data_IF_382520835052
#
_entry.id   IF_382520835052
#
_cell.length_a   1.000
_cell.length_b   1.000
_cell.length_c   1.000
_cell.angle_alpha   90.00
_cell.angle_beta   90.00
_cell.angle_gamma   90.00
#
_symmetry.space_group_name_H-M   'P 1'
#
loop_
_entity.id
_entity.type
_entity.pdbx_description
1 polymer ?
#
# COMPACT_ATOMS: atom_id res chain seq x y z
N UNK A 1 -20.16 16.66 9.35
CA UNK A 1 -19.74 17.00 10.48
C UNK A 1 -18.19 17.34 10.08
N UNK A 2 -17.13 16.27 9.41
CA UNK A 2 -16.41 17.05 9.11
C UNK A 2 -15.81 18.25 8.02
N UNK A 3 -17.11 17.72 6.94
CA UNK A 3 -16.84 19.21 5.74
C UNK A 3 -17.46 20.06 6.87
N UNK A 4 -18.31 20.63 7.11
CA UNK A 4 -18.90 21.58 8.50
C UNK A 4 -17.66 22.25 9.02
N UNK A 5 -16.84 21.14 9.65
CA UNK A 5 -16.14 22.02 10.38
C UNK A 5 -14.47 22.28 9.97
N UNK A 6 -14.62 22.07 8.29
CA UNK A 6 -13.27 22.29 8.10
C UNK A 6 -12.12 20.90 8.15
N UNK A 7 -12.50 20.30 8.99
CA UNK A 7 -11.39 19.08 9.47
C UNK A 7 -11.00 18.25 7.99
N UNK A 8 -9.65 18.26 8.25
CA UNK A 8 -9.00 17.25 7.20
C UNK A 8 -8.64 16.16 7.89
N UNK A 9 -8.87 14.78 7.44
CA UNK A 9 -8.80 13.36 8.12
C UNK A 9 -7.70 12.49 6.85
N UNK A 10 -6.62 12.52 7.14
CA UNK A 10 -5.73 11.63 6.12
C UNK A 10 -5.35 10.54 6.81
N UNK A 11 -6.38 9.47 6.18
CA UNK A 11 -6.37 8.14 7.46
C UNK A 11 -5.38 7.24 6.76
N UNK A 12 -4.85 5.92 7.38
CA UNK A 12 -3.27 5.54 7.33
C UNK A 12 -2.11 5.95 6.00
N UNK A 13 -1.88 7.12 6.59
CA UNK A 13 -1.29 7.67 5.75
C UNK A 13 0.75 6.86 6.08
N UNK A 14 0.32 6.04 6.72
CA UNK A 14 1.77 4.86 6.31
C UNK A 14 1.28 3.48 6.08
N UNK A 15 2.19 2.51 6.54
CA UNK A 15 2.40 1.23 6.02
C UNK A 15 2.26 0.60 4.10
N UNK A 16 1.27 0.16 3.57
CA UNK A 16 0.84 0.13 2.25
C UNK A 16 0.00 0.87 1.72
N UNK A 17 -0.78 1.46 2.00
CA UNK A 17 -1.80 2.55 1.87
C UNK A 17 -1.06 4.25 0.68
N UNK A 18 -0.37 4.64 2.08
CA UNK A 18 0.75 5.90 1.41
C UNK A 18 1.46 5.29 -0.24
N UNK A 19 1.77 4.50 -0.20
CA UNK A 19 2.98 4.11 -0.97
C UNK A 19 2.10 3.91 -2.41
N UNK A 20 1.31 2.84 -2.51
CA UNK A 20 0.11 2.39 -3.52
C UNK A 20 -0.70 3.74 -3.89
N UNK A 21 -0.80 4.76 -3.13
CA UNK A 21 -1.92 6.09 -3.07
C UNK A 21 -0.54 7.01 -4.43
N UNK A 22 0.50 7.02 -3.86
CA UNK A 22 1.52 8.03 -4.56
C UNK A 22 1.74 7.35 -5.63
N UNK A 23 2.37 6.27 -6.24
CA UNK A 23 2.52 5.85 -7.26
C UNK A 23 1.33 5.50 -8.10
N UNK A 24 0.13 5.75 -7.85
CA UNK A 24 -0.74 6.16 -9.05
C UNK A 24 -1.02 7.22 -9.06
N UNK A 25 -1.19 8.25 -7.87
CA UNK A 25 -0.98 9.80 -8.35
C UNK A 25 -0.04 10.64 -8.93
N UNK A 26 1.11 9.59 -8.91
CA UNK A 26 2.32 9.96 -9.55
C UNK A 26 2.14 9.85 -11.53
N UNK A 27 1.55 8.45 -11.45
CA UNK A 27 0.83 7.63 -13.08
C UNK A 27 0.32 8.80 -13.87
N UNK A 28 -1.12 9.23 -12.61
CA UNK A 28 -2.20 10.23 -13.00
C UNK A 28 -1.59 11.50 -13.46
N UNK A 29 -0.90 11.91 -12.57
CA UNK A 29 -0.04 13.15 -12.24
C UNK A 29 0.81 13.28 -14.09
N UNK A 30 1.51 12.16 -14.55
CA UNK A 30 2.20 12.07 -15.62
C UNK A 30 1.24 12.31 -17.03
N UNK A 31 0.45 11.02 -16.70
CA UNK A 31 -0.14 11.08 -17.98
C UNK A 31 -0.94 12.32 -18.06
N UNK A 32 -1.38 13.40 -17.35
CA UNK A 32 -2.16 14.68 -17.76
C UNK A 32 -1.37 15.87 -18.12
N UNK A 33 -0.08 15.43 -17.53
CA UNK A 33 1.03 16.53 -18.11
C UNK A 33 1.12 16.28 -19.35
N UNK A 34 1.22 14.84 -19.80
CA UNK A 34 1.47 14.54 -21.14
C UNK A 34 0.25 14.86 -22.23
N UNK A 35 -0.48 15.20 -21.24
CA UNK A 35 -1.91 15.50 -22.48
C UNK A 35 -2.53 14.20 -23.20
N UNK A 36 -2.28 12.78 -22.21
CA UNK A 36 -2.76 11.81 -23.02
C UNK A 36 -3.97 11.14 -21.78
N UNK A 37 -4.94 10.50 -22.06
CA UNK A 37 -5.89 9.98 -21.56
C UNK A 37 -6.18 9.01 -20.25
N UNK A 38 -6.72 9.63 -19.67
CA UNK A 38 -6.99 9.51 -17.82
C UNK A 38 -6.60 7.63 -18.16
N UNK A 39 -6.02 7.59 -16.78
CA UNK A 39 -5.68 6.03 -17.10
C UNK A 39 -7.20 5.12 -16.77
N UNK A 40 -6.91 3.78 -17.82
CA UNK A 40 -8.04 2.73 -17.58
C UNK A 40 -7.82 1.81 -16.90
N UNK A 41 -6.39 1.66 -15.83
CA UNK A 41 -6.34 0.80 -15.11
C UNK A 41 -4.90 1.50 -14.53
N UNK A 42 -4.68 1.03 -13.05
CA UNK A 42 -3.35 1.25 -12.51
C UNK A 42 -2.82 0.02 -11.52
N UNK A 43 -2.04 -0.77 -12.22
CA UNK A 43 -1.44 -1.83 -11.48
C UNK A 43 -0.49 -1.49 -10.52
N UNK A 44 -0.59 -2.19 -9.19
CA UNK A 44 0.45 -1.74 -8.43
C UNK A 44 0.75 -2.72 -7.58
N UNK A 45 2.14 -3.16 -7.43
CA UNK A 45 3.20 -3.86 -6.50
C UNK A 45 3.54 -3.46 -5.55
N UNK A 46 3.45 -4.23 -4.05
CA UNK A 46 4.48 -3.64 -3.14
C UNK A 46 5.43 -5.10 -2.70
N UNK A 47 6.57 -4.75 -1.84
CA UNK A 47 7.10 -5.55 -1.33
C UNK A 47 7.82 -4.90 -0.33
N UNK A 48 7.59 -5.58 0.95
CA UNK A 48 8.34 -5.41 1.83
C UNK A 48 9.49 -6.09 2.84
N UNK A 49 10.43 -5.97 2.94
CA UNK A 49 11.25 -6.85 3.62
C UNK A 49 11.09 -6.40 4.97
N UNK A 50 10.91 -6.97 5.86
CA UNK A 50 10.97 -7.04 7.45
C UNK A 50 11.71 -7.87 8.13
N UNK A 51 12.33 -7.72 9.25
CA UNK A 51 13.51 -8.55 9.70
C UNK A 51 12.45 -9.18 10.48
N UNK A 52 11.86 -8.76 11.27
CA UNK A 52 10.48 -9.62 11.99
C UNK A 52 9.13 -9.02 12.01
N UNK A 53 7.92 -9.73 11.90
CA UNK A 53 6.87 -9.04 13.20
C UNK A 53 6.83 -8.85 14.03
N UNK A 54 6.89 -7.46 14.58
CA UNK A 54 6.66 -6.78 15.78
C UNK A 54 5.33 -7.70 16.41
N UNK A 55 5.46 -7.58 17.92
CA UNK A 55 4.29 -8.60 18.41
C UNK A 55 3.09 -7.20 18.56
N UNK A 56 3.52 -6.11 18.96
CA UNK A 56 2.52 -5.71 18.35
C UNK A 56 1.80 -5.69 17.03
N UNK A 57 1.50 -5.95 15.78
CA UNK A 57 1.66 -5.95 14.55
C UNK A 57 0.79 -7.28 14.37
N UNK A 58 1.05 -8.64 15.65
CA UNK A 58 0.21 -9.70 15.71
C UNK A 58 -0.88 -9.42 16.12
N UNK A 59 -0.94 -8.70 17.59
CA UNK A 59 -1.56 -8.30 18.57
C UNK A 59 -2.73 -7.67 17.79
N UNK A 60 -2.75 -6.60 16.84
CA UNK A 60 -3.58 -5.75 15.88
C UNK A 60 -4.20 -6.62 15.08
N UNK A 61 -3.70 -7.93 14.10
CA UNK A 61 -4.14 -8.86 13.83
C UNK A 61 -5.80 -9.41 14.66
N UNK A 62 -4.83 -9.84 15.70
CA UNK A 62 -5.60 -11.03 16.73
C UNK A 62 -7.02 -9.77 16.91
N UNK A 63 -6.86 -8.97 17.06
CA UNK A 63 -7.74 -8.01 18.09
C UNK A 63 -8.74 -7.50 16.67
N UNK A 64 -8.26 -7.50 15.29
CA UNK A 64 -9.11 -6.76 14.05
C UNK A 64 -9.81 -8.27 14.09
N UNK A 65 -9.62 -9.53 13.84
CA UNK A 65 -10.02 -10.69 13.75
C UNK A 65 -10.74 -11.46 14.62
N UNK A 66 -10.84 -10.61 16.15
CA UNK A 66 -11.79 -10.85 17.21
C UNK A 66 -13.35 -9.94 17.02
N UNK A 67 -12.75 -8.39 16.58
CA UNK A 67 -13.53 -7.59 16.50
C UNK A 67 -14.60 -7.54 15.50
N UNK A 68 -14.05 -7.88 14.10
CA UNK A 68 -14.60 -7.82 12.69
C UNK A 68 -14.82 -8.91 12.16
N UNK A 69 -13.96 -10.06 12.98
CA UNK A 69 -13.85 -11.55 11.81
C UNK A 69 -12.92 -11.62 11.29
N UNK A 70 -13.26 -12.76 10.76
CA UNK A 70 -11.97 -12.84 9.26
C UNK A 70 -12.54 -13.09 7.63
N UNK A 71 -13.92 -13.18 7.68
CA UNK A 71 -14.75 -13.03 6.59
C UNK A 71 -14.28 -11.69 5.48
N UNK A 72 -13.80 -10.73 6.09
CA UNK A 72 -13.38 -9.80 4.76
C UNK A 72 -11.78 -10.07 4.18
N UNK A 73 -10.89 -10.74 4.84
CA UNK A 73 -9.86 -11.21 4.65
C UNK A 73 -9.92 -12.73 3.71
N UNK A 74 -10.95 -13.28 3.77
CA UNK A 74 -11.02 -14.43 2.99
C UNK A 74 -11.81 -13.79 1.29
N UNK A 75 -12.56 -13.31 1.48
CA UNK A 75 -12.98 -12.50 0.27
C UNK A 75 -12.67 -10.97 0.40
N UNK A 76 -11.48 -10.43 -0.40
CA UNK A 76 -10.91 -9.27 -0.42
C UNK A 76 -11.79 -8.52 -1.99
N UNK A 77 -13.20 -7.54 -1.20
CA UNK A 77 -13.79 -6.76 -2.22
C UNK A 77 -13.11 -5.28 -2.22
N UNK A 78 -12.26 -5.40 -3.23
CA UNK A 78 -11.59 -4.15 -3.87
C UNK A 78 -12.43 -2.99 -4.33
N UNK A 79 -13.77 -3.12 -3.89
CA UNK A 79 -14.78 -2.08 -4.70
C UNK A 79 -15.66 -1.89 -2.80
N UNK A 80 -15.10 -2.11 -1.88
CA UNK A 80 -15.51 -1.25 -0.70
C UNK A 80 -16.24 -0.46 -0.23
N UNK A 81 -14.99 0.44 -0.94
CA UNK A 81 -14.50 1.88 -0.52
C UNK A 81 -15.05 2.61 -2.00
N UNK A 82 -15.11 2.34 -3.05
CA UNK A 82 -15.50 2.97 -3.89
C UNK A 82 -16.99 3.62 -3.92
N UNK A 83 -16.86 5.00 -4.32
CA UNK A 83 -18.02 5.44 -3.92
C UNK A 83 -19.16 5.23 -4.96
N UNK A 84 -18.99 4.58 -6.45
CA UNK A 84 -19.94 4.06 -6.94
C UNK A 84 -18.97 2.82 -7.54
N UNK A 85 -19.69 1.34 -6.99
CA UNK A 85 -18.97 0.01 -7.05
C UNK A 85 -19.69 -0.19 -8.64
N UNK A 86 -20.54 0.38 -9.39
CA UNK A 86 -21.01 -0.21 -10.81
C UNK A 86 -19.79 0.00 -11.43
N UNK A 87 -18.38 0.52 -11.60
CA UNK A 87 -17.78 0.85 -12.87
C UNK A 87 -16.75 0.30 -12.31
N UNK A 88 -16.39 -0.95 -11.75
CA UNK A 88 -15.70 -2.12 -11.43
C UNK A 88 -15.35 -3.01 -12.10
N UNK A 89 -14.73 -3.24 -12.87
CA UNK A 89 -14.08 -3.67 -14.19
C UNK A 89 -13.41 -5.19 -13.59
N UNK A 90 -14.42 -5.77 -13.50
CA UNK A 90 -13.79 -6.79 -12.13
C UNK A 90 -12.66 -7.78 -13.40
N UNK A 91 -11.41 -7.70 -13.38
CA UNK A 91 -10.37 -8.55 -14.29
C UNK A 91 -10.71 -10.32 -14.22
N UNK A 92 -10.23 -10.88 -14.70
CA UNK A 92 -10.08 -12.53 -14.34
C UNK A 92 -8.92 -12.38 -13.16
N UNK A 93 -9.36 -12.78 -12.23
CA UNK A 93 -8.17 -13.35 -11.16
C UNK A 93 -7.35 -14.24 -11.86
N UNK A 94 -5.95 -14.42 -12.57
CA UNK A 94 -5.42 -16.06 -12.78
C UNK A 94 -5.48 -16.61 -11.56
N UNK A 95 -5.17 -18.18 -11.79
CA UNK A 95 -5.44 -19.08 -10.85
C UNK A 95 -4.75 -18.63 -9.28
N UNK A 96 -5.81 -18.79 -8.33
CA UNK A 96 -5.15 -18.47 -7.01
C UNK A 96 -4.72 -17.13 -6.73
N UNK A 97 -5.68 -16.01 -7.87
CA UNK A 97 -4.77 -14.63 -7.42
C UNK A 97 -3.04 -14.60 -7.69
N UNK A 98 -2.81 -15.23 -8.51
CA UNK A 98 -1.90 -14.97 -9.41
C UNK A 98 -1.48 -14.76 -10.57
N UNK A 99 -0.88 -13.37 -10.98
CA UNK A 99 -0.33 -12.87 -12.37
C UNK A 99 0.77 -12.87 -12.71
N UNK A 100 1.46 -12.42 -13.88
CA UNK A 100 2.68 -12.04 -14.14
C UNK A 100 2.79 -10.78 -15.24
N UNK A 101 3.32 -9.84 -14.74
CA UNK A 101 3.53 -8.48 -15.52
C UNK A 101 4.91 -8.45 -16.12
N UNK A 102 5.25 -7.86 -17.32
CA UNK A 102 6.32 -7.95 -17.57
C UNK A 102 7.39 -6.91 -16.65
N UNK A 103 6.61 -5.48 -16.58
CA UNK A 103 7.34 -4.83 -15.51
C UNK A 103 7.55 -4.84 -14.03
N UNK A 104 6.40 -5.87 -13.33
CA UNK A 104 5.93 -5.67 -11.67
C UNK A 104 6.72 -7.20 -11.48
N UNK A 105 6.79 -8.05 -12.61
CA UNK A 105 6.97 -9.45 -12.40
C UNK A 105 5.91 -10.55 -11.62
N UNK A 106 6.67 -11.34 -10.60
CA UNK A 106 5.27 -11.92 -10.15
C UNK A 106 4.32 -11.51 -9.40
N UNK A 107 3.13 -11.03 -9.64
CA UNK A 107 2.16 -10.58 -8.73
C UNK A 107 1.22 -11.90 -7.76
N UNK A 108 0.82 -12.02 -6.41
CA UNK A 108 -0.04 -12.56 -6.12
C UNK A 108 -0.50 -11.50 -5.46
N UNK A 109 -2.10 -11.85 -4.97
CA UNK A 109 -2.99 -10.76 -3.98
C UNK A 109 -2.72 -11.39 -2.30
N UNK A 110 -1.64 -11.76 -2.11
CA UNK A 110 -1.10 -12.25 -0.87
C UNK A 110 -0.74 -10.84 0.25
N UNK A 111 -0.38 -11.22 0.92
CA UNK A 111 0.28 -9.98 2.24
C UNK A 111 1.65 -10.23 1.60
N UNK A 112 1.85 -8.72 1.85
CA UNK A 112 3.40 -7.71 0.77
C UNK A 112 4.16 -8.51 1.64
N UNK A 113 4.65 -9.82 0.68
CA UNK A 113 5.67 -10.64 1.09
C UNK A 113 6.77 -10.88 0.00
N UNK A 114 7.93 -10.48 -0.04
CA UNK A 114 8.96 -10.92 -0.99
C UNK A 114 8.92 -12.54 -1.44
N UNK A 115 8.15 -12.45 -2.95
CA UNK A 115 8.24 -13.76 -3.70
C UNK A 115 8.96 -13.72 -4.69
N UNK A 116 10.41 -14.89 -4.76
CA UNK A 116 11.17 -14.89 -6.26
C UNK A 116 10.62 -15.81 -6.90
N UNK A 117 9.16 -16.43 -7.31
CA UNK A 117 9.14 -17.27 -8.17
C UNK A 117 7.29 -17.61 -7.55
N UNK A 118 6.81 -17.90 -9.01
CA UNK A 118 5.84 -18.80 -9.18
C UNK A 118 5.49 -19.63 -7.77
N UNK A 119 6.03 -20.84 -7.69
CA UNK A 119 6.47 -22.11 -6.49
C UNK A 119 5.61 -20.96 -5.43
N UNK A 120 6.76 -20.05 -5.01
CA UNK A 120 6.85 -19.33 -3.41
C UNK A 120 5.45 -18.24 -3.81
N UNK A 121 5.21 -17.89 -4.54
CA UNK A 121 3.79 -16.99 -4.34
C UNK A 121 3.02 -17.81 -4.68
N UNK A 122 2.35 -18.87 -5.12
CA UNK A 122 1.44 -19.68 -4.65
C UNK A 122 1.33 -20.12 -3.05
N UNK A 123 2.65 -20.72 -2.71
CA UNK A 123 2.61 -21.24 -1.34
C UNK A 123 2.88 -19.96 -0.34
N UNK A 124 3.07 -19.26 -1.08
CA UNK A 124 2.76 -17.85 0.28
C UNK A 124 0.94 -17.39 0.30
N UNK A 125 0.64 -17.86 -0.64
CA UNK A 125 -0.57 -17.47 -1.02
C UNK A 125 -1.60 -19.11 -0.42
N UNK A 126 -1.33 -19.81 0.07
CA UNK A 126 -1.84 -21.09 0.33
C UNK A 126 -2.30 -20.95 1.42
N UNK A 127 -0.33 -20.46 2.28
CA UNK A 127 0.13 -20.54 3.74
C UNK A 127 -0.44 -19.35 4.52
N UNK A 128 -1.02 -18.10 3.77
CA UNK A 128 -1.75 -17.00 4.35
C UNK A 128 -3.03 -17.24 4.37
N UNK A 129 -3.83 -18.27 3.30
CA UNK A 129 -5.11 -18.44 3.66
C UNK A 129 -5.50 -19.66 4.62
N UNK A 130 -4.44 -20.42 4.62
CA UNK A 130 -4.73 -21.40 5.92
C UNK A 130 -4.56 -20.47 7.48
N UNK A 131 -3.64 -20.00 6.99
CA UNK A 131 -3.54 -18.64 8.56
C UNK A 131 -4.80 -17.94 8.58
N UNK A 132 -5.08 -17.72 7.82
CA UNK A 132 -6.30 -16.50 8.32
C UNK A 132 -7.87 -17.62 8.84
N UNK A 133 -7.37 -18.83 7.83
CA UNK A 133 -8.71 -19.62 8.38
C UNK A 133 -8.32 -19.83 9.74
N UNK A 134 -7.27 -20.64 9.95
CA UNK A 134 -6.52 -21.12 11.45
C UNK A 134 -7.32 -20.02 12.36
N UNK A 135 -6.68 -18.57 12.67
CA UNK A 135 -7.79 -17.77 12.98
C UNK A 135 -8.56 -17.34 13.41
N UNK A 136 -9.46 -18.11 12.68
CA UNK A 136 -11.28 -18.13 13.00
C UNK A 136 -11.24 -19.10 14.59
N UNK A 137 -10.64 -19.90 14.54
CA UNK A 137 -10.46 -21.09 15.46
C UNK A 137 -9.70 -20.27 16.94
N UNK A 138 -10.98 -19.93 18.13
CA UNK A 138 -10.63 -19.12 19.05
C UNK A 138 -9.36 -19.53 20.03
N UNK A 139 -9.13 -21.58 20.14
CA UNK A 139 -8.02 -21.85 20.69
C UNK A 139 -7.19 -21.60 20.15
N UNK A 140 -6.82 -21.32 19.01
CA UNK A 140 -5.60 -21.09 17.93
C UNK A 140 -5.60 -19.94 18.32
N UNK A 141 -6.35 -18.71 18.18
CA UNK A 141 -6.23 -17.17 18.49
C UNK A 141 -5.24 -17.10 20.14
N UNK A 142 -6.05 -17.73 20.84
CA UNK A 142 -4.96 -17.73 22.58
C UNK A 142 -3.81 -18.23 22.47
N UNK A 143 -3.59 -19.35 21.50
CA UNK A 143 -2.17 -19.80 21.64
C UNK A 143 -1.30 -19.04 20.66
N UNK A 144 -1.73 -18.10 19.78
CA UNK A 144 -1.02 -17.10 19.16
C UNK A 144 -0.56 -16.19 20.20
N UNK A 145 -1.81 -15.85 20.44
CA UNK A 145 -1.34 -14.67 22.00
C UNK A 145 -0.31 -14.86 23.07
N UNK A 146 -0.79 -16.26 23.13
CA UNK A 146 -0.12 -16.34 24.43
C UNK A 146 2.24 -16.64 23.97
N UNK A 147 1.67 -16.89 22.49
CA UNK A 147 3.49 -17.17 21.42
C UNK A 147 4.09 -15.60 21.76
N UNK A 148 2.89 -14.41 21.40
CA UNK A 148 3.31 -13.15 21.12
C UNK A 148 4.24 -12.18 22.15
N UNK A 149 5.03 -11.78 21.75
CA UNK A 149 6.32 -11.49 22.14
C UNK A 149 5.66 -10.07 23.17
N UNK A 150 6.22 -9.94 24.37
CA UNK A 150 5.87 -8.25 24.75
C UNK A 150 5.60 -7.00 24.09
N UNK A 151 4.97 -6.46 23.67
CA UNK A 151 4.30 -5.12 23.10
C UNK A 151 5.56 -4.32 23.33
N UNK A 152 6.77 -3.84 22.19
CA UNK A 152 8.16 -3.00 22.49
C UNK A 152 9.11 -4.31 22.08
N UNK A 153 8.96 -5.85 22.26
CA UNK A 153 10.39 -6.51 22.07
C UNK A 153 10.18 -6.84 20.12
N UNK A 154 10.61 -5.25 19.87
CA UNK A 154 10.49 -5.48 18.13
C UNK A 154 11.85 -5.68 17.88
N UNK A 155 12.71 -6.07 16.72
CA UNK A 155 14.00 -6.36 16.40
C UNK A 155 14.74 -5.27 16.89
N UNK A 156 15.69 -4.52 17.06
CA UNK A 156 16.64 -3.99 17.36
C UNK A 156 16.57 -2.52 16.31
N UNK A 157 16.55 -1.82 16.56
CA UNK A 157 16.07 -0.30 15.12
C UNK A 157 17.20 -0.41 14.71
N UNK A 158 18.53 -0.34 15.09
CA UNK A 158 19.71 -0.34 14.18
C UNK A 158 19.90 -1.63 13.31
N UNK A 159 19.50 -2.71 14.25
CA UNK A 159 19.50 -3.95 13.10
C UNK A 159 18.60 -3.45 11.77
N UNK A 160 17.03 -3.30 12.23
CA UNK A 160 16.15 -2.89 11.16
C UNK A 160 16.55 -1.67 10.10
N UNK A 161 16.71 -0.88 10.22
CA UNK A 161 17.93 0.33 9.68
C UNK A 161 18.93 -0.56 8.11
N UNK A 162 19.49 -1.72 8.86
CA UNK A 162 20.54 -1.61 7.61
C UNK A 162 19.95 -2.72 6.61
N UNK A 163 18.67 -3.52 7.12
CA UNK A 163 17.97 -5.05 6.57
C UNK A 163 16.79 -4.15 5.92
N UNK A 164 15.73 -3.69 6.59
CA UNK A 164 14.32 -3.57 6.12
C UNK A 164 14.32 -2.66 4.79
N UNK A 165 13.52 -2.74 4.07
CA UNK A 165 13.10 -2.02 3.02
C UNK A 165 11.28 -1.79 2.71
N UNK A 166 11.23 -1.23 1.50
CA UNK A 166 9.70 -0.93 1.63
C UNK A 166 10.03 -0.72 -0.40
N UNK A 167 9.23 -1.21 -1.18
CA UNK A 167 9.50 -1.01 -2.63
C UNK A 167 8.08 -0.84 -2.86
N UNK A 168 7.77 -0.42 -3.71
CA UNK A 168 6.16 -0.49 -4.27
C UNK A 168 6.31 0.36 -5.72
N UNK A 169 5.66 -0.66 -6.90
CA UNK A 169 6.16 -0.32 -8.33
C UNK A 169 4.73 -0.42 -8.88
N UNK A 170 4.44 0.69 -9.91
CA UNK A 170 3.07 0.38 -10.43
C UNK A 170 3.08 0.99 -12.06
N UNK A 171 2.21 0.33 -13.12
CA UNK A 171 2.51 0.77 -13.90
C UNK A 171 1.06 1.43 -14.31
N UNK A 172 0.39 1.87 -15.08
CA UNK A 172 -0.22 2.74 -15.82
C UNK A 172 -0.86 2.48 -17.52
N UNK A 173 -2.35 2.14 -17.46
CA UNK A 173 -2.80 1.61 -19.11
C UNK A 173 -3.40 2.57 -19.28
N UNK A 174 -3.75 3.18 -20.34
CA UNK A 174 -4.05 4.27 -21.20
C UNK A 174 -5.77 3.01 -21.86
N UNK A 175 -7.18 3.70 -22.54
CA UNK A 175 -7.76 2.79 -23.03
C UNK A 175 -7.17 2.77 -24.45
N UNK A 176 -7.52 1.87 -24.98
CA UNK A 176 -6.76 1.78 -26.30
C UNK A 176 -5.56 1.10 -26.53
N UNK A 177 -4.87 0.92 -25.69
CA UNK A 177 -2.98 0.42 -25.52
C UNK A 177 -3.35 -0.69 -24.76
N UNK A 178 -2.72 -1.69 -25.05
CA UNK A 178 -2.21 -3.29 -24.23
C UNK A 178 -0.93 -2.88 -23.51
N UNK A 179 -0.33 -2.49 -23.71
CA UNK A 179 1.12 -2.06 -23.24
C UNK A 179 0.95 -0.72 -22.01
N UNK A 180 1.53 -0.73 -21.25
CA UNK A 180 1.70 0.18 -20.01
C UNK A 180 2.17 1.33 -20.99
N UNK A 181 1.53 2.54 -20.24
CA UNK A 181 2.36 4.21 -20.90
C UNK A 181 3.34 4.72 -19.70
N UNK A 182 2.93 4.04 -18.59
CA UNK A 182 3.30 5.07 -17.36
C UNK A 182 4.11 4.14 -16.44
N UNK A 183 5.52 3.99 -15.93
CA UNK A 183 5.82 3.31 -14.62
C UNK A 183 6.49 4.44 -13.56
N UNK A 184 5.57 4.07 -12.00
CA UNK A 184 5.93 4.63 -11.48
C UNK A 184 6.84 3.77 -9.97
N UNK A 185 7.79 4.68 -9.46
CA UNK A 185 8.22 3.62 -8.14
C UNK A 185 8.15 4.80 -6.74
N UNK A 186 7.97 3.76 -5.37
CA UNK A 186 8.22 4.16 -4.32
C UNK A 186 9.51 3.27 -4.05
N UNK A 187 10.62 4.22 -3.56
CA UNK A 187 11.39 2.91 -2.24
C UNK A 187 11.44 3.62 -1.20
N UNK A 188 11.59 3.05 -0.05
CA UNK A 188 12.40 3.55 1.06
C UNK A 188 13.44 2.42 1.71
N UNK A 189 14.60 2.56 2.42
CA UNK A 189 15.69 1.76 2.88
C UNK A 189 16.06 2.21 4.33
N UNK A 190 15.40 1.33 5.08
CA UNK A 190 15.66 1.47 6.57
C UNK A 190 14.47 1.12 7.10
N UNK A 191 14.64 1.45 8.53
CA UNK A 191 13.46 0.55 9.95
C UNK A 191 12.21 1.26 8.83
N UNK A 192 11.34 0.36 8.54
CA UNK A 192 9.85 0.50 8.41
C UNK A 192 8.64 1.24 9.37
N UNK A 193 9.39 1.13 10.79
CA UNK A 193 8.65 1.98 11.77
C UNK A 193 9.40 3.94 11.28
N UNK A 194 10.73 3.90 10.79
CA UNK A 194 10.83 4.99 10.67
C UNK A 194 10.06 5.59 9.30
N UNK A 195 10.39 4.59 8.37
CA UNK A 195 8.99 4.66 7.29
C UNK A 195 8.09 5.80 7.56
N UNK A 196 7.21 4.93 8.49
CA UNK A 196 6.23 5.44 8.94
C UNK A 196 5.57 6.76 9.22
N UNK A 197 6.84 6.86 10.67
CA UNK A 197 7.12 8.37 11.75
C UNK A 197 7.28 9.36 10.13
N UNK A 198 8.04 9.49 9.09
CA UNK A 198 8.82 10.24 8.38
C UNK A 198 7.35 10.76 7.14
N UNK A 199 6.47 9.30 6.66
CA UNK A 199 5.27 9.90 6.22
C UNK A 199 4.19 10.65 6.63
N UNK A 200 4.29 10.30 7.91
CA UNK A 200 2.86 10.94 9.31
C UNK A 200 3.60 12.36 9.62
N UNK A 201 4.66 12.31 9.92
CA UNK A 201 5.75 14.07 9.78
C UNK A 201 5.56 14.93 8.74
N UNK A 202 5.92 14.58 7.14
CA UNK A 202 5.88 15.22 6.32
C UNK A 202 4.38 15.47 6.06
N UNK A 203 3.91 14.84 5.93
CA UNK A 203 2.15 15.29 5.78
C UNK A 203 1.91 16.04 6.70
N UNK A 204 2.22 16.01 8.14
CA UNK A 204 1.83 16.91 8.93
C UNK A 204 2.48 18.33 8.49
N UNK A 205 3.58 18.15 8.33
CA UNK A 205 4.04 19.42 7.95
C UNK A 205 3.19 19.98 6.24
N UNK A 206 3.53 19.56 5.39
CA UNK A 206 3.10 19.60 4.22
C UNK A 206 1.42 20.77 4.33
N UNK A 207 0.53 19.98 5.57
CA UNK A 207 -0.94 20.64 5.47
C UNK A 207 -0.41 21.86 6.43
N UNK A 208 0.61 22.03 7.33
CA UNK A 208 0.94 23.11 8.02
C UNK A 208 1.92 24.04 7.24
N UNK A 209 1.73 23.71 6.31
CA UNK A 209 2.66 24.76 4.54
C UNK A 209 1.38 25.30 4.09
N UNK A 210 -0.12 24.22 3.89
CA UNK A 210 -0.80 24.25 3.02
C UNK A 210 -1.70 25.67 3.31
N UNK A 211 -1.85 26.66 2.30
CA UNK A 211 -2.93 27.85 2.43
C UNK A 211 -3.92 27.30 2.30
N UNK A 212 -5.30 28.17 3.14
CA UNK A 212 -6.23 27.67 3.37
C UNK A 212 -6.93 27.41 2.13
N UNK A 213 -6.48 28.16 0.71
CA UNK A 213 -7.19 28.38 -0.77
C UNK A 213 -6.71 26.83 -1.87
N UNK A 214 -5.83 26.25 -0.62
CA UNK A 214 -5.00 25.15 -1.68
C UNK A 214 -5.46 23.66 -0.78
N UNK A 215 -5.64 23.81 0.28
CA UNK A 215 -6.62 22.81 1.35
C UNK A 215 -7.76 22.45 -0.25
N UNK A 216 -7.40 21.15 -0.54
CA UNK A 216 -8.31 20.00 -1.00
C UNK A 216 -9.73 19.75 -0.98
N UNK A 217 -10.50 20.31 0.14
CA UNK A 217 -11.64 20.05 0.69
C UNK A 217 -11.40 19.63 2.08
N UNK A 218 -12.59 19.67 2.60
CA UNK A 218 -12.96 18.98 4.22
C UNK A 218 -13.18 17.82 4.34
N UNK A 219 -12.80 16.79 5.04
CA UNK A 219 -13.17 15.34 5.01
C UNK A 219 -12.17 14.54 5.37
N UNK A 220 -12.46 13.47 4.58
CA UNK A 220 -11.62 12.18 4.10
C UNK A 220 -10.51 12.04 3.02
N UNK A 221 -9.43 12.46 2.98
CA UNK A 221 -8.55 12.55 2.43
C UNK A 221 -7.52 11.30 1.67
N UNK A 222 -6.91 11.19 0.48
CA UNK A 222 -5.89 10.64 0.35
C UNK A 222 -4.98 11.10 0.75
N UNK A 223 -3.82 10.86 1.03
CA UNK A 223 -1.91 11.25 1.11
C UNK A 223 -2.00 12.11 -0.19
N UNK A 224 -1.77 11.42 -1.88
CA UNK A 224 -2.09 12.08 -2.10
C UNK A 224 -2.53 13.53 -2.46
N UNK A 225 -3.82 13.74 -1.68
CA UNK A 225 -3.93 15.37 -1.82
C UNK A 225 -3.05 16.22 -1.38
N UNK A 226 -1.65 16.08 -1.15
CA UNK A 226 -0.74 16.34 -0.62
C UNK A 226 0.05 17.15 -1.75
N UNK A 227 0.10 16.37 -2.67
CA UNK A 227 0.64 17.00 -4.13
C UNK A 227 1.99 16.93 -3.97
N UNK A 228 2.35 17.71 -5.02
CA UNK A 228 3.96 17.69 -5.47
C UNK A 228 4.82 18.03 -3.95
N UNK A 229 4.37 18.98 -3.24
CA UNK A 229 5.09 19.54 -2.27
C UNK A 229 5.74 18.07 -1.02
N UNK A 230 4.61 17.38 -0.71
CA UNK A 230 4.99 16.50 -0.15
C UNK A 230 5.82 15.30 -0.34
N UNK A 231 5.56 15.03 -2.30
CA UNK A 231 6.41 14.49 -2.63
C UNK A 231 7.88 14.44 -2.81
N UNK A 232 8.49 16.06 -2.66
CA UNK A 232 9.58 16.57 -2.73
C UNK A 232 9.72 16.83 -1.36
N UNK A 233 8.91 16.55 -0.28
CA UNK A 233 9.32 16.68 1.01
C UNK A 233 9.99 14.80 1.14
N UNK A 234 9.34 13.99 0.70
CA UNK A 234 9.56 12.61 1.20
C UNK A 234 10.98 12.25 0.38
N UNK A 235 11.57 13.14 -0.90
CA UNK A 235 12.71 13.18 -1.69
C UNK A 235 13.53 13.71 -0.94
N UNK A 236 13.57 14.45 -0.36
CA UNK A 236 14.50 15.00 0.48
C UNK A 236 14.67 14.06 1.91
N UNK A 237 13.73 13.58 2.72
CA UNK A 237 13.98 12.60 3.44
C UNK A 237 14.60 11.27 3.42
N UNK A 238 15.01 11.28 2.13
CA UNK A 238 15.85 9.81 1.53
C UNK A 238 15.12 9.08 1.05
N UNK A 239 13.59 9.03 0.59
CA UNK A 239 12.58 8.09 -0.39
C UNK A 239 13.19 8.60 -1.71
N UNK A 240 12.91 7.15 -2.36
CA UNK A 240 13.34 7.31 -3.95
C UNK A 240 12.02 6.94 -4.29
N UNK A 241 11.11 8.58 -4.78
CA UNK A 241 9.92 8.61 -5.74
C UNK A 241 9.92 9.12 -6.93
N UNK A 242 9.62 8.37 -8.62
CA UNK A 242 9.87 8.12 -9.62
C UNK A 242 8.81 7.96 -10.45
N UNK A 243 8.39 8.83 -12.04
CA UNK A 243 7.69 8.43 -12.69
C UNK A 243 7.86 8.83 -13.80
N UNK A 244 8.34 7.63 -14.96
CA UNK A 244 8.62 7.74 -15.98
C UNK A 244 7.46 7.31 -17.04
N UNK A 245 8.30 7.85 -18.29
CA UNK A 245 7.04 7.20 -19.86
C UNK A 245 7.56 6.11 -20.31
N UNK A 246 6.63 4.89 -20.31
CA UNK A 246 6.81 3.66 -20.83
C UNK A 246 7.18 3.70 -22.47
N UNK A 247 8.08 4.42 -23.49
CA UNK A 247 7.78 4.21 -24.56
C UNK A 247 7.64 3.34 -25.22
N UNK A 248 6.43 3.09 -25.56
CA UNK A 248 5.92 2.20 -27.26
C UNK A 248 7.15 2.07 -27.66
N UNK A 249 7.89 1.03 -28.08
CA UNK A 249 8.70 0.47 -29.49
C UNK A 249 7.33 -0.01 -30.44
#
# INVERSE_FOLDING_TARGET
MAKSSGVIIIPAISGSSAPSDLVAWLIAGYLRKQGLHAASEIVSSGKLSMLRTQGGSLHTVLDVAETYGIGGWLTSDTSVLLPDPKHVVKKNKGLMGHHYDQHLEHLATSFVAPATGLISALLMHIVTKLGIFLLAVPWFRSFVRGKSFDRGSGPDRDGSRKIESAEWKAVGYVTGKEEPVAFAKFSYKGALVDMAVVLAVEAAATINQMNKSEATGAGLLTPSTLGYTFVDRLRAAGFDLTVDGLETH
#
